data_IF_856113806678
#
_entry.id   IF_856113806678
#
_cell.length_a   1.000
_cell.length_b   1.000
_cell.length_c   1.000
_cell.angle_alpha   90.00
_cell.angle_beta   90.00
_cell.angle_gamma   90.00
#
_symmetry.space_group_name_H-M   'P 1'
#
loop_
_entity.id
_entity.type
_entity.pdbx_description
1 polymer ?
#
# COMPACT_ATOMS: atom_id res chain seq x y z
N UNK A 1 39.23 13.93 -5.73
CA UNK A 1 37.70 13.99 -6.20
C UNK A 1 36.98 12.76 -5.34
N UNK A 2 36.43 13.62 -4.14
CA UNK A 2 35.65 12.66 -3.17
C UNK A 2 33.86 11.83 -3.82
N UNK A 3 34.54 10.34 -3.97
CA UNK A 3 33.33 9.58 -4.06
C UNK A 3 32.44 8.54 -2.99
N UNK A 4 32.10 9.44 -1.93
CA UNK A 4 31.63 8.95 -0.82
C UNK A 4 30.77 9.94 -0.26
N UNK A 5 29.32 9.90 -0.43
CA UNK A 5 28.23 10.32 0.39
C UNK A 5 27.02 10.81 -0.08
N UNK A 6 26.32 9.56 -1.44
CA UNK A 6 25.48 10.03 -1.95
C UNK A 6 24.38 8.96 -1.37
N UNK A 7 25.24 7.90 -0.12
CA UNK A 7 24.23 7.01 0.76
C UNK A 7 24.02 8.18 2.03
N UNK A 8 23.61 9.23 2.26
CA UNK A 8 23.55 9.87 3.51
C UNK A 8 21.47 9.33 3.33
N UNK A 9 21.41 8.68 4.35
CA UNK A 9 20.39 7.28 4.16
C UNK A 9 18.95 7.92 5.02
N UNK A 10 18.71 8.85 4.54
CA UNK A 10 17.40 9.23 5.39
C UNK A 10 16.52 9.28 4.45
N UNK A 11 16.32 9.69 2.97
CA UNK A 11 14.99 9.56 2.17
C UNK A 11 14.96 7.87 1.76
N UNK A 12 15.75 7.13 1.45
CA UNK A 12 15.48 5.80 1.19
C UNK A 12 15.11 4.91 2.31
N UNK A 13 15.76 5.40 3.34
CA UNK A 13 15.50 4.37 4.87
C UNK A 13 14.10 5.03 5.08
N UNK A 14 13.42 6.72 5.04
CA UNK A 14 11.72 6.92 5.13
C UNK A 14 11.13 6.66 3.89
N UNK A 15 12.09 6.17 3.12
CA UNK A 15 10.72 5.26 1.42
C UNK A 15 10.29 3.87 2.00
N UNK A 16 11.59 3.55 2.62
CA UNK A 16 11.65 2.14 2.92
C UNK A 16 10.45 1.77 4.11
N UNK A 17 10.68 2.56 4.76
CA UNK A 17 9.68 2.68 6.16
C UNK A 17 7.99 2.86 5.67
N UNK A 18 8.35 3.95 4.77
CA UNK A 18 6.55 4.41 4.36
C UNK A 18 5.61 3.12 3.02
N UNK A 19 6.67 2.29 2.43
CA UNK A 19 6.04 0.73 1.78
C UNK A 19 5.55 -0.12 2.85
N UNK A 20 6.70 -0.19 3.90
CA UNK A 20 6.85 -1.24 4.48
C UNK A 20 5.38 -1.21 5.79
N UNK A 21 4.88 0.43 6.21
CA UNK A 21 3.83 0.78 6.74
C UNK A 21 2.62 0.32 5.85
N UNK A 22 2.38 0.85 4.46
CA UNK A 22 1.53 0.50 3.56
C UNK A 22 1.00 -0.73 3.46
N UNK A 23 2.70 -1.71 3.49
CA UNK A 23 1.91 -3.03 3.45
C UNK A 23 1.43 -4.03 4.74
N UNK A 24 1.86 -3.05 5.73
CA UNK A 24 1.33 -3.55 6.72
C UNK A 24 -0.27 -3.27 6.99
N UNK A 25 -0.52 -2.00 6.45
CA UNK A 25 -1.86 -1.59 6.32
C UNK A 25 -2.87 -2.72 5.71
N UNK A 26 -2.64 -2.82 4.22
CA UNK A 26 -3.24 -4.01 3.66
C UNK A 26 -3.13 -5.22 4.19
N UNK A 27 -2.01 -6.07 5.04
CA UNK A 27 -1.67 -6.92 5.43
C UNK A 27 -2.59 -7.26 6.45
N UNK A 28 -3.00 -6.15 7.29
CA UNK A 28 -3.51 -6.21 8.75
C UNK A 28 -5.40 -5.99 8.89
N UNK A 29 -5.70 -5.24 7.74
CA UNK A 29 -7.11 -5.31 6.50
C UNK A 29 -7.62 -6.52 6.46
N UNK A 30 -6.51 -7.41 5.60
CA UNK A 30 -6.78 -8.51 5.05
C UNK A 30 -6.67 -9.89 6.17
N UNK A 31 -5.77 -9.49 6.86
CA UNK A 31 -5.71 -10.11 8.52
C UNK A 31 -7.60 -10.17 9.31
N UNK A 32 -7.42 -9.34 9.23
CA UNK A 32 -8.92 -8.81 9.86
C UNK A 32 -10.18 -9.74 9.00
N UNK A 33 -10.15 -9.20 7.94
CA UNK A 33 -11.23 -9.63 7.06
C UNK A 33 -11.21 -11.50 7.11
N UNK A 34 -9.84 -12.07 7.38
CA UNK A 34 -10.25 -13.26 7.36
C UNK A 34 -10.30 -13.67 8.33
N UNK A 35 -9.97 -13.33 9.26
CA UNK A 35 -10.33 -13.59 10.90
C UNK A 35 -12.31 -13.56 10.96
N UNK A 36 -12.60 -12.61 10.49
CA UNK A 36 -14.22 -12.46 10.93
C UNK A 36 -15.10 -13.39 9.58
N UNK A 37 -14.37 -13.88 8.55
CA UNK A 37 -14.73 -14.83 7.99
C UNK A 37 -14.99 -16.36 8.47
N UNK A 38 -13.48 -16.30 9.07
CA UNK A 38 -13.21 -17.78 9.85
C UNK A 38 -12.60 -18.68 8.74
N UNK A 39 -12.15 -17.78 7.99
CA UNK A 39 -11.16 -18.77 6.80
C UNK A 39 -10.03 -19.24 6.97
N UNK A 40 -9.67 -20.59 6.65
CA UNK A 40 -8.86 -21.02 7.45
C UNK A 40 -7.38 -20.67 6.80
N UNK A 41 -6.51 -20.30 7.70
CA UNK A 41 -5.39 -20.63 7.15
C UNK A 41 -4.81 -21.29 5.78
N UNK A 42 -4.42 -21.17 4.91
CA UNK A 42 -4.08 -21.87 3.76
C UNK A 42 -2.89 -22.57 4.73
N UNK A 43 -2.74 -23.98 4.26
CA UNK A 43 -1.71 -24.93 4.78
C UNK A 43 -0.79 -24.49 3.42
N UNK A 44 0.36 -23.66 3.74
CA UNK A 44 1.54 -23.29 2.77
C UNK A 44 2.09 -25.29 2.24
N UNK A 45 2.37 -25.70 3.41
CA UNK A 45 2.98 -26.85 3.56
C UNK A 45 2.74 -28.10 2.94
N UNK A 46 1.58 -28.29 2.94
CA UNK A 46 0.48 -29.31 2.09
C UNK A 46 0.12 -29.12 0.88
N UNK A 47 0.34 -27.97 0.59
CA UNK A 47 -0.46 -27.40 -0.72
C UNK A 47 0.18 -27.95 -1.91
N UNK A 48 0.41 -27.86 -3.02
CA UNK A 48 0.85 -28.82 -4.20
C UNK A 48 0.49 -27.76 -5.47
N UNK A 49 2.03 -27.47 -6.26
CA UNK A 49 1.49 -26.85 -7.64
C UNK A 49 0.45 -27.50 -8.08
N UNK A 50 -0.99 -26.71 -8.53
CA UNK A 50 -1.87 -27.11 -9.12
C UNK A 50 -2.82 -27.58 -8.46
N UNK A 51 -2.73 -27.59 -7.16
CA UNK A 51 -3.92 -27.62 -6.29
C UNK A 51 -5.03 -26.81 -6.10
N UNK A 52 -6.50 -26.67 -6.29
CA UNK A 52 -7.23 -25.94 -6.23
C UNK A 52 -7.59 -25.22 -4.76
N UNK A 53 -7.18 -23.92 -4.52
CA UNK A 53 -7.17 -23.59 -2.77
C UNK A 53 -8.24 -22.48 -3.07
N UNK A 54 -9.09 -22.59 -1.69
CA UNK A 54 -9.99 -21.75 -1.99
C UNK A 54 -9.76 -20.01 -1.39
N UNK A 55 -10.59 -19.23 -2.03
CA UNK A 55 -10.42 -17.75 -2.41
C UNK A 55 -10.28 -17.37 -0.88
N UNK A 56 -9.49 -17.10 -0.09
CA UNK A 56 -9.78 -16.23 0.91
C UNK A 56 -8.77 -14.75 1.03
N UNK A 57 -9.04 -13.64 2.20
CA UNK A 57 -8.96 -12.44 1.61
C UNK A 57 -7.33 -12.10 1.56
N UNK A 58 -6.39 -13.18 1.60
CA UNK A 58 -5.10 -13.66 1.19
C UNK A 58 -4.73 -13.65 -0.16
N UNK A 59 -5.69 -14.54 -0.99
CA UNK A 59 -5.62 -15.33 -2.18
C UNK A 59 -6.52 -14.59 -2.59
N UNK A 60 -6.99 -13.47 -2.69
CA UNK A 60 -7.89 -12.61 -3.09
C UNK A 60 -7.52 -11.85 -4.12
N UNK A 61 -7.59 -11.82 -5.80
CA UNK A 61 -7.04 -10.80 -6.10
C UNK A 61 -7.60 -9.17 -5.98
N UNK A 62 -8.64 -9.08 -5.09
CA UNK A 62 -9.01 -8.02 -4.86
C UNK A 62 -7.88 -6.54 -4.58
N UNK A 63 -8.57 -5.56 -5.42
CA UNK A 63 -7.22 -4.11 -4.95
C UNK A 63 -7.08 -3.86 -3.34
N UNK A 64 -6.46 -3.22 -3.12
CA UNK A 64 -5.92 -2.69 -1.85
C UNK A 64 -7.24 -1.60 -1.78
N UNK A 65 -7.87 -0.78 -2.40
CA UNK A 65 -8.76 -0.11 -2.39
C UNK A 65 -10.32 -1.09 -1.69
N UNK A 66 -10.71 -2.03 -2.61
CA UNK A 66 -11.40 -3.23 -2.35
C UNK A 66 -11.15 -3.52 -0.74
N UNK A 67 -9.91 -4.17 -0.38
CA UNK A 67 -9.81 -4.32 1.18
C UNK A 67 -9.98 -3.24 2.16
N UNK A 68 -9.48 -2.47 1.71
CA UNK A 68 -9.71 -1.19 2.54
C UNK A 68 -11.13 -0.64 2.90
N UNK A 69 -11.70 -0.70 1.72
CA UNK A 69 -13.67 -0.21 1.98
C UNK A 69 -14.48 -1.57 2.53
N UNK A 70 -14.11 -2.62 2.51
CA UNK A 70 -14.73 -3.80 3.37
C UNK A 70 -13.89 -3.92 4.65
N UNK A 71 -13.27 -3.23 5.35
CA UNK A 71 -12.34 -3.26 6.34
C UNK A 71 -13.30 -2.43 7.20
N UNK A 72 -13.63 -1.16 6.81
CA UNK A 72 -13.83 0.19 6.78
C UNK A 72 -15.41 -0.32 7.37
N UNK A 73 -15.84 -0.66 6.02
CA UNK A 73 -17.51 -1.25 6.19
C UNK A 73 -17.72 -2.36 7.61
N UNK A 74 -16.72 -3.29 7.63
CA UNK A 74 -17.13 -3.94 8.60
C UNK A 74 -16.67 -3.51 10.31
N UNK A 75 -15.76 -2.40 9.81
CA UNK A 75 -15.35 -1.33 11.69
C UNK A 75 -16.93 -1.09 11.46
N UNK A 76 -17.41 -0.47 10.73
CA UNK A 76 -18.34 0.20 11.02
C UNK A 76 -19.80 -0.54 11.37
N UNK A 77 -20.54 -1.91 10.84
CA UNK A 77 -21.00 -2.62 11.37
C UNK A 77 -20.77 -3.14 12.89
N UNK A 78 -19.52 -3.55 13.43
CA UNK A 78 -19.20 -3.47 14.69
C UNK A 78 -19.26 -2.37 15.24
N UNK A 79 -19.33 -1.30 14.79
CA UNK A 79 -19.40 0.16 15.98
C UNK A 79 -18.27 0.91 16.20
N UNK A 80 -17.09 0.64 15.46
CA UNK A 80 -15.73 0.53 16.20
C UNK A 80 -15.28 2.00 14.96
N UNK A 81 -15.70 3.07 14.89
CA UNK A 81 -15.29 4.18 14.02
C UNK A 81 -13.87 4.52 14.09
N UNK A 82 -13.00 4.28 15.18
CA UNK A 82 -11.88 5.01 15.31
C UNK A 82 -10.59 4.05 14.81
N UNK A 83 -10.82 2.71 14.15
CA UNK A 83 -10.16 2.43 13.57
C UNK A 83 -10.27 2.41 12.18
N UNK A 84 -11.34 3.50 11.41
CA UNK A 84 -11.12 3.58 9.81
C UNK A 84 -10.19 4.46 9.46
N UNK A 85 -10.04 3.77 8.54
CA UNK A 85 -9.07 4.09 7.68
C UNK A 85 -9.36 5.17 6.35
N UNK A 86 -8.20 6.24 5.87
CA UNK A 86 -8.45 7.00 5.07
C UNK A 86 -8.20 6.10 3.93
N UNK A 87 -8.89 5.56 3.27
CA UNK A 87 -9.06 4.93 1.99
C UNK A 87 -8.35 5.81 0.81
N UNK A 88 -8.87 6.26 0.66
CA UNK A 88 -8.97 7.56 -0.54
C UNK A 88 -6.91 7.81 -0.78
N UNK A 89 -6.51 8.46 0.56
CA UNK A 89 -4.95 8.76 0.73
C UNK A 89 -4.03 7.85 0.42
N UNK A 90 -4.66 6.56 1.06
CA UNK A 90 -3.42 5.83 1.43
C UNK A 90 -3.49 5.04 -0.25
N UNK A 91 -4.98 4.97 -1.04
CA UNK A 91 -4.69 4.15 -2.59
C UNK A 91 -3.68 5.15 -3.04
N UNK A 92 -4.43 6.89 -3.07
CA UNK A 92 -3.16 7.31 -3.83
C UNK A 92 -1.66 7.49 -3.37
N UNK A 93 -1.52 7.14 -2.14
CA UNK A 93 -0.05 7.28 -2.43
C UNK A 93 1.01 5.90 -2.21
N UNK A 94 -0.13 4.94 -2.54
CA UNK A 94 0.52 3.44 -2.93
C UNK A 94 0.78 3.59 -4.31
N UNK A 95 -0.20 4.17 -4.79
CA UNK A 95 -0.27 4.23 -6.74
C UNK A 95 0.55 5.34 -6.96
N UNK A 96 0.55 5.96 -6.46
CA UNK A 96 2.31 7.18 -6.55
C UNK A 96 3.40 6.12 -6.53
N UNK A 97 3.55 5.66 -5.30
CA UNK A 97 4.45 4.90 -5.33
C UNK A 97 5.06 3.81 -6.48
N UNK A 98 3.88 3.24 -6.58
CA UNK A 98 4.02 1.82 -7.56
C UNK A 98 4.56 2.55 -8.56
N UNK A 99 3.90 3.99 -9.29
CA UNK A 99 4.07 4.09 -10.87
C UNK A 99 5.54 5.28 -10.69
N UNK A 100 6.32 5.28 -9.64
CA UNK A 100 7.62 5.77 -9.62
C UNK A 100 7.30 7.51 -9.36
N UNK A 101 6.38 7.94 -8.92
CA UNK A 101 6.13 9.42 -8.76
C UNK A 101 6.66 10.07 -7.71
N UNK A 102 7.36 9.32 -6.61
CA UNK A 102 8.11 9.82 -6.13
C UNK A 102 9.32 10.01 -5.99
N UNK A 103 9.88 11.49 -5.41
CA UNK A 103 10.92 11.71 -5.53
C UNK A 103 11.98 12.56 -4.71
N UNK A 104 13.02 11.97 -4.73
CA UNK A 104 14.16 12.94 -3.46
C UNK A 104 15.22 13.95 -4.70
N UNK A 105 15.38 15.18 -4.50
CA UNK A 105 15.91 15.86 -5.22
C UNK A 105 17.55 16.07 -4.71
N UNK A 106 18.36 15.34 -5.33
CA UNK A 106 19.71 15.71 -5.09
C UNK A 106 20.24 16.64 -5.28
N UNK A 107 21.46 17.25 -4.90
CA UNK A 107 21.81 17.21 -4.08
C UNK A 107 21.54 17.93 -2.43
N UNK A 108 19.99 17.62 -2.05
CA UNK A 108 19.78 18.73 -1.08
C UNK A 108 19.30 17.85 0.29
N UNK A 109 20.27 17.49 1.19
CA UNK A 109 20.38 17.38 2.25
C UNK A 109 19.14 18.02 3.11
N UNK A 110 18.09 17.41 2.89
CA UNK A 110 17.34 18.16 4.34
C UNK A 110 15.94 18.96 3.41
N UNK A 111 16.14 18.21 1.91
CA UNK A 111 14.38 18.48 1.23
C UNK A 111 13.66 17.40 1.35
N UNK A 112 11.94 17.72 1.62
CA UNK A 112 10.87 16.58 1.53
C UNK A 112 11.12 15.95 0.13
N UNK A 113 10.87 14.41 0.41
CA UNK A 113 9.91 13.77 -0.28
C UNK A 113 9.13 14.09 -1.68
N UNK A 114 9.17 14.32 -2.56
CA UNK A 114 7.69 14.90 -3.17
C UNK A 114 7.08 14.19 -4.13
N UNK A 115 5.78 14.23 -4.43
CA UNK A 115 4.59 13.73 -4.95
C UNK A 115 4.79 14.10 -6.09
N UNK A 116 4.33 13.92 -7.20
CA UNK A 116 4.68 14.25 -8.67
C UNK A 116 3.21 14.19 -9.05
N UNK A 117 2.70 14.69 -9.45
CA UNK A 117 0.84 14.30 -10.19
C UNK A 117 1.16 14.70 -11.39
N UNK A 118 0.83 13.56 -12.61
CA UNK A 118 0.85 14.30 -13.41
C UNK A 118 -0.36 13.91 -14.15
N UNK A 119 -0.77 15.39 -14.92
CA UNK A 119 -1.83 15.59 -15.61
C UNK A 119 -1.82 15.74 -17.27
N UNK A 120 -2.91 15.21 -18.02
CA UNK A 120 -2.59 14.96 -19.34
C UNK A 120 -2.66 16.99 -19.74
N UNK A 121 -2.34 17.06 -20.29
CA UNK A 121 -2.65 18.89 -21.33
C UNK A 121 -3.69 18.42 -22.14
N UNK A 122 -4.57 19.75 -21.65
CA UNK A 122 -5.78 19.69 -22.36
C UNK A 122 -5.20 20.74 -23.57
N UNK A 123 -4.88 20.33 -24.84
CA UNK A 123 -5.25 21.61 -25.54
C UNK A 123 -6.93 21.87 -26.30
N UNK A 124 -6.97 23.53 -25.42
CA UNK A 124 -7.83 24.15 -25.53
C UNK A 124 -7.60 24.84 -27.39
N UNK A 125 -8.42 23.78 -28.00
CA UNK A 125 -8.25 23.95 -29.94
C UNK A 125 -8.89 25.79 -30.02
N UNK A 126 -8.24 25.88 -30.18
CA UNK A 126 -8.70 27.66 -30.88
C UNK A 126 -9.36 27.35 -31.94
#
# INVERSE_FOLDING_TARGET
>A
MNQKNWLQEEHPKQLGKLVGNLHAIESMARIYLAKQQSATRLDIKNIKKGDEVEITPFSDKNSLKKALEDYNNKCEKAGICCCKVKVKEIVALRDALAHGRVFGIAPLQNTPLRLIKFEKYKNDSK
#
